data_IF_710864309081
#
_entry.id   IF_710864309081
#
_cell.length_a   1.000
_cell.length_b   1.000
_cell.length_c   1.000
_cell.angle_alpha   90.00
_cell.angle_beta   90.00
_cell.angle_gamma   90.00
#
_symmetry.space_group_name_H-M   'P 1'
#
loop_
_entity.id
_entity.type
_entity.pdbx_description
1 polymer ?
#
# COMPACT_ATOMS: atom_id res chain seq x y z
N UNK A 1 35.18 25.36 -62.15
CA UNK A 1 33.44 25.26 -61.31
C UNK A 1 34.09 23.86 -60.16
N UNK A 2 34.56 23.85 -59.11
CA UNK A 2 34.71 23.05 -58.41
C UNK A 2 34.09 23.57 -57.30
N UNK A 3 33.74 24.62 -56.50
CA UNK A 3 34.05 25.59 -55.14
C UNK A 3 32.34 24.81 -54.69
N UNK A 4 30.93 24.40 -55.16
CA UNK A 4 30.20 24.73 -54.47
C UNK A 4 29.97 23.22 -54.12
N UNK A 5 30.39 22.57 -54.36
CA UNK A 5 30.94 20.88 -53.98
C UNK A 5 31.01 20.63 -52.68
N UNK A 6 32.32 21.13 -52.74
CA UNK A 6 33.11 21.62 -51.13
C UNK A 6 32.67 22.34 -50.36
N UNK A 7 31.73 23.30 -50.33
CA UNK A 7 31.08 24.15 -49.22
C UNK A 7 29.62 23.29 -49.31
N UNK A 8 28.92 22.74 -49.70
CA UNK A 8 27.51 21.78 -49.43
C UNK A 8 28.35 20.88 -48.66
N UNK A 9 29.44 19.88 -49.06
CA UNK A 9 29.57 18.77 -48.31
C UNK A 9 30.51 19.41 -46.96
N UNK A 10 30.77 20.15 -46.65
CA UNK A 10 31.31 21.57 -45.03
C UNK A 10 29.96 21.53 -44.27
N UNK A 11 28.95 22.07 -44.93
CA UNK A 11 27.60 22.17 -44.45
C UNK A 11 26.85 21.46 -43.60
N UNK A 12 27.21 20.11 -44.56
CA UNK A 12 26.30 18.73 -43.95
C UNK A 12 27.26 18.01 -43.37
N UNK A 13 28.45 18.10 -42.99
CA UNK A 13 29.11 17.79 -41.73
C UNK A 13 28.90 18.59 -40.90
N UNK A 14 28.79 19.97 -40.99
CA UNK A 14 28.66 20.98 -39.98
C UNK A 14 27.33 20.47 -39.09
N UNK A 15 25.91 20.30 -39.94
CA UNK A 15 25.23 19.76 -39.40
C UNK A 15 24.71 18.47 -38.31
N UNK A 16 25.64 17.46 -38.97
CA UNK A 16 26.18 16.52 -38.23
C UNK A 16 26.24 16.38 -36.98
N UNK A 17 27.15 16.82 -37.09
CA UNK A 17 27.80 17.21 -36.08
C UNK A 17 27.41 18.11 -34.99
N UNK A 18 26.79 18.93 -35.09
CA UNK A 18 25.70 19.60 -34.81
C UNK A 18 24.37 18.63 -34.35
N UNK A 19 23.75 17.83 -34.92
CA UNK A 19 23.01 17.15 -34.27
C UNK A 19 23.20 15.77 -33.21
N UNK A 20 24.86 15.53 -32.97
CA UNK A 20 25.68 14.55 -32.66
C UNK A 20 26.06 15.04 -31.18
N UNK A 21 26.28 16.49 -31.56
CA UNK A 21 26.55 17.07 -29.95
C UNK A 21 25.26 17.45 -28.95
N UNK A 22 23.52 17.59 -30.01
CA UNK A 22 22.44 17.57 -29.29
C UNK A 22 21.87 16.38 -28.47
N UNK A 23 21.77 15.26 -29.49
CA UNK A 23 21.83 14.04 -29.36
C UNK A 23 22.95 13.64 -27.95
N UNK A 24 23.86 13.79 -28.11
CA UNK A 24 24.93 13.33 -26.98
C UNK A 24 24.65 13.92 -25.87
N UNK A 25 24.33 15.59 -25.95
CA UNK A 25 23.96 16.07 -24.74
C UNK A 25 22.65 15.42 -23.98
N UNK A 26 21.72 15.07 -24.55
CA UNK A 26 20.30 14.84 -24.41
C UNK A 26 20.22 13.68 -23.73
N UNK A 27 21.62 12.77 -23.86
CA UNK A 27 21.63 11.23 -23.51
C UNK A 27 22.28 11.53 -21.91
N UNK A 28 22.77 12.07 -22.39
CA UNK A 28 24.39 12.54 -20.81
C UNK A 28 23.73 13.14 -19.70
N UNK A 29 22.68 14.12 -20.02
CA UNK A 29 22.13 14.97 -19.31
C UNK A 29 20.38 15.51 -19.14
N UNK A 30 19.91 14.42 -20.00
CA UNK A 30 18.58 14.42 -20.12
C UNK A 30 17.88 13.63 -18.72
N UNK A 31 18.67 13.11 -18.35
CA UNK A 31 18.07 11.93 -17.08
C UNK A 31 18.52 12.35 -15.70
N UNK A 32 18.75 13.68 -15.39
CA UNK A 32 19.69 14.29 -14.59
C UNK A 32 19.19 15.74 -13.89
N UNK A 33 17.85 15.70 -13.21
CA UNK A 33 17.21 16.75 -12.49
C UNK A 33 16.16 15.89 -11.45
N UNK A 34 16.96 15.53 -10.29
CA UNK A 34 15.41 15.27 -9.05
C UNK A 34 15.53 16.62 -8.72
N UNK A 35 14.10 16.98 -9.36
CA UNK A 35 13.29 18.46 -8.84
C UNK A 35 13.44 17.65 -7.22
N UNK A 36 14.14 18.34 -6.37
CA UNK A 36 13.91 18.61 -5.06
C UNK A 36 12.32 19.14 -4.98
N UNK A 37 11.15 18.74 -4.94
CA UNK A 37 10.65 19.43 -4.47
C UNK A 37 9.86 18.86 -3.31
N UNK A 38 9.68 19.08 -2.12
CA UNK A 38 9.61 18.41 -0.60
C UNK A 38 7.98 18.28 -1.14
N UNK A 39 7.76 16.85 -1.56
CA UNK A 39 6.52 16.16 -2.13
C UNK A 39 6.36 15.57 0.03
N UNK A 40 5.24 16.28 0.40
CA UNK A 40 4.06 15.98 1.66
C UNK A 40 3.38 14.99 0.42
N UNK A 41 3.87 13.54 1.66
CA UNK A 41 3.48 12.61 1.46
C UNK A 41 1.59 12.48 1.61
N UNK A 42 0.55 12.95 1.05
CA UNK A 42 -0.18 12.69 0.43
C UNK A 42 -1.27 10.93 0.43
N UNK A 43 -1.39 10.19 1.11
CA UNK A 43 -1.73 8.98 0.25
C UNK A 43 -2.72 8.88 -0.43
N UNK A 44 -2.70 9.21 -1.93
CA UNK A 44 -3.40 9.04 -3.03
C UNK A 44 -3.60 7.49 -3.03
N UNK A 45 -3.99 7.44 -3.70
CA UNK A 45 -4.61 5.57 -4.15
C UNK A 45 -3.21 5.03 -4.53
N UNK A 46 -1.99 4.61 -3.63
CA UNK A 46 -1.49 3.97 -4.04
C UNK A 46 -1.41 2.68 -4.96
N UNK A 47 -0.68 2.94 -6.13
CA UNK A 47 -0.68 1.75 -7.07
C UNK A 47 -0.23 0.77 -6.44
N UNK A 48 -1.09 0.02 -5.78
CA UNK A 48 -0.56 -1.68 -5.02
C UNK A 48 -1.94 -2.60 -5.70
N UNK A 49 -1.26 -2.95 -6.48
CA UNK A 49 -2.35 -3.72 -7.61
C UNK A 49 -1.59 -4.79 -8.50
N UNK A 50 -0.67 -4.82 -8.48
CA UNK A 50 -0.27 -6.45 -9.10
C UNK A 50 0.40 -7.32 -8.86
N UNK A 51 1.78 -7.05 -7.98
CA UNK A 51 2.70 -7.67 -7.11
C UNK A 51 1.85 -8.18 -5.82
N UNK A 52 0.93 -7.35 -5.17
CA UNK A 52 0.43 -8.03 -3.50
C UNK A 52 -0.23 -9.12 -4.12
N UNK A 53 -1.12 -9.24 -5.30
CA UNK A 53 -1.91 -10.02 -5.66
C UNK A 53 -1.89 -11.57 -6.83
N UNK A 54 -0.24 -11.32 -6.51
CA UNK A 54 0.54 -12.84 -7.36
C UNK A 54 1.16 -13.41 -5.75
N UNK A 55 1.15 -12.78 -4.61
CA UNK A 55 2.00 -13.54 -3.96
C UNK A 55 0.63 -14.27 -3.14
N UNK A 56 -0.27 -13.70 -2.86
CA UNK A 56 -1.41 -14.36 -2.16
C UNK A 56 -2.00 -15.51 -3.27
N UNK A 57 -2.22 -15.45 -4.49
CA UNK A 57 -2.59 -16.44 -5.07
C UNK A 57 -1.33 -17.44 -5.29
N UNK A 58 -0.43 -17.42 -5.35
CA UNK A 58 1.00 -18.50 -5.12
C UNK A 58 0.74 -19.03 -3.86
N UNK A 59 0.60 -18.51 -2.80
CA UNK A 59 0.04 -19.10 -1.39
C UNK A 59 -1.06 -19.87 -1.80
N UNK A 60 -2.25 -19.28 -2.31
CA UNK A 60 -3.74 -20.14 -2.48
C UNK A 60 -3.33 -21.63 -3.25
N UNK A 61 -2.64 -21.37 -4.61
CA UNK A 61 -2.00 -22.47 -4.93
C UNK A 61 -1.35 -23.67 -4.09
N UNK A 62 -0.44 -23.28 -3.11
CA UNK A 62 0.28 -24.08 -2.44
C UNK A 62 -0.29 -24.60 -1.54
N UNK A 63 -1.50 -23.94 -0.69
CA UNK A 63 -2.52 -23.99 -0.10
C UNK A 63 -3.40 -25.24 -0.74
N UNK A 64 -3.82 -25.10 -2.34
CA UNK A 64 -4.57 -25.65 -2.74
C UNK A 64 -3.93 -27.29 -3.26
N UNK A 65 -2.51 -27.24 -3.46
CA UNK A 65 -1.46 -28.20 -3.38
C UNK A 65 -1.30 -29.83 -2.36
N UNK A 66 -1.69 -28.94 -0.82
CA UNK A 66 -1.60 -29.25 -0.06
C UNK A 66 -2.53 -30.69 0.50
N UNK A 67 -2.10 -31.83 0.17
CA UNK A 67 -2.95 -33.04 0.54
C UNK A 67 -2.98 -33.15 1.88
N UNK A 68 -3.72 -32.72 2.71
CA UNK A 68 -3.60 -33.80 4.14
C UNK A 68 -4.10 -35.06 4.68
N UNK A 69 -3.19 -35.42 4.72
CA UNK A 69 -3.03 -37.35 4.50
C UNK A 69 -4.47 -37.38 6.26
N UNK A 70 -5.31 -38.03 5.63
CA UNK A 70 -6.21 -38.68 7.37
C UNK A 70 -5.84 -39.83 7.53
N UNK A 71 -4.88 -40.43 7.15
CA UNK A 71 -4.82 -41.50 7.52
C UNK A 71 -4.05 -41.87 9.16
N UNK A 72 -3.43 -40.82 10.00
CA UNK A 72 -2.70 -40.50 11.00
C UNK A 72 -3.62 -40.18 11.72
N UNK A 73 -5.15 -39.51 11.76
CA UNK A 73 -6.86 -39.87 12.61
C UNK A 73 -6.98 -41.66 12.46
N UNK A 74 -6.76 -42.69 11.74
CA UNK A 74 -6.93 -43.84 12.11
C UNK A 74 -5.74 -44.18 12.89
N UNK A 75 -4.65 -44.13 13.20
CA UNK A 75 -3.44 -44.70 13.81
C UNK A 75 -4.04 -44.45 15.44
N UNK A 76 -3.79 -46.38 15.91
CA UNK A 76 -4.16 -46.22 17.40
C UNK A 76 -3.95 -45.50 18.55
N UNK A 77 -2.58 -45.00 18.24
CA UNK A 77 -2.07 -43.89 18.98
C UNK A 77 -2.65 -42.34 18.97
N UNK A 78 -2.75 -41.83 17.88
CA UNK A 78 -3.88 -40.79 17.92
C UNK A 78 -5.06 -40.75 18.44
N UNK A 79 -5.97 -41.98 18.48
CA UNK A 79 -6.77 -42.21 18.69
C UNK A 79 -7.10 -42.73 20.40
N UNK A 80 -5.90 -43.02 21.08
CA UNK A 80 -5.48 -43.05 22.41
C UNK A 80 -5.74 -41.91 22.75
N UNK A 81 -5.09 -40.57 22.30
CA UNK A 81 -4.99 -39.49 22.98
C UNK A 81 -6.50 -38.71 23.34
N UNK A 82 -6.72 -38.66 24.92
CA UNK A 82 -7.47 -38.15 25.86
C UNK A 82 -7.07 -36.50 25.74
N UNK A 83 -8.16 -36.18 25.72
CA UNK A 83 -8.39 -34.64 25.53
C UNK A 83 -8.29 -34.51 27.27
N UNK A 84 -7.26 -33.26 27.44
CA UNK A 84 -7.16 -32.62 28.87
C UNK A 84 -7.56 -31.57 29.00
N UNK A 85 -8.78 -30.97 28.29
CA UNK A 85 -9.28 -30.06 28.52
C UNK A 85 -10.24 -29.48 30.16
N UNK A 86 -9.88 -28.63 31.16
CA UNK A 86 -10.47 -28.46 32.34
C UNK A 86 -11.37 -27.75 32.19
N UNK A 87 -12.49 -27.83 32.29
CA UNK A 87 -13.75 -26.65 32.66
C UNK A 87 -13.40 -25.60 33.47
N UNK A 88 -13.35 -24.05 32.27
CA UNK A 88 -13.33 -23.29 32.69
C UNK A 88 -14.57 -22.33 33.67
N UNK A 89 -14.54 -21.68 34.95
CA UNK A 89 -15.33 -21.59 35.74
C UNK A 89 -15.45 -19.90 35.21
N UNK A 90 -17.21 -19.97 35.22
CA UNK A 90 -17.39 -18.47 34.91
C UNK A 90 -16.67 -17.50 35.80
N UNK A 91 -16.43 -16.49 34.98
CA UNK A 91 -15.24 -15.34 35.84
C UNK A 91 -16.46 -14.68 35.39
N UNK A 92 -16.20 -13.49 36.98
CA UNK A 92 -17.15 -11.80 37.35
C UNK A 92 -16.78 -11.32 36.22
N UNK A 93 -17.80 -10.35 35.59
CA UNK A 93 -17.71 -9.53 34.51
C UNK A 93 -16.39 -8.59 34.68
N UNK A 94 -15.30 -8.38 33.94
CA UNK A 94 -14.31 -7.63 34.38
C UNK A 94 -14.70 -6.26 34.90
N UNK A 95 -13.50 -5.70 34.96
CA UNK A 95 -13.61 -3.94 35.61
C UNK A 95 -14.04 -2.92 33.98
N UNK A 96 -14.40 -2.17 34.15
CA UNK A 96 -15.57 -0.88 33.22
C UNK A 96 -13.99 -0.51 32.24
N UNK A 97 -14.60 -0.59 31.10
CA UNK A 97 -13.21 -0.12 30.05
C UNK A 97 -12.97 1.36 30.34
N UNK A 98 -11.88 1.48 31.02
CA UNK A 98 -11.26 2.70 31.59
C UNK A 98 -10.48 3.88 30.56
N UNK A 99 -10.78 3.04 29.03
CA UNK A 99 -10.86 4.11 27.56
C UNK A 99 -11.84 4.28 26.77
N UNK A 100 -13.06 3.66 27.86
CA UNK A 100 -14.45 4.05 27.17
C UNK A 100 -14.38 5.45 26.65
N UNK A 101 -15.02 5.76 25.18
CA UNK A 101 -15.46 7.38 25.35
C UNK A 101 -16.37 7.57 26.15
N UNK A 102 -15.91 8.98 26.63
CA UNK A 102 -16.98 9.61 27.33
C UNK A 102 -18.10 10.46 27.03
N UNK A 103 -19.31 9.57 27.41
CA UNK A 103 -20.45 10.55 27.12
C UNK A 103 -20.46 12.12 26.73
N UNK A 104 -21.14 12.22 25.84
CA UNK A 104 -20.94 13.61 24.88
C UNK A 104 -21.70 14.35 26.00
N UNK A 105 -20.96 15.27 27.02
CA UNK A 105 -21.36 16.34 27.85
C UNK A 105 -22.13 17.16 27.00
N UNK A 106 -23.52 17.02 26.44
CA UNK A 106 -24.54 18.05 25.82
C UNK A 106 -24.57 19.06 26.57
N UNK A 107 -23.46 20.30 26.08
CA UNK A 107 -24.19 21.79 27.36
C UNK A 107 -25.00 21.91 26.71
N UNK A 108 -26.17 21.63 27.48
CA UNK A 108 -27.21 22.51 27.62
C UNK A 108 -26.90 23.65 28.26
N UNK A 109 -27.29 25.08 27.14
CA UNK A 109 -27.01 26.01 27.32
C UNK A 109 -27.18 26.43 28.78
N UNK A 110 -26.64 27.07 29.60
CA UNK A 110 -26.74 28.01 31.01
C UNK A 110 -27.15 29.60 30.43
N UNK A 111 -28.03 29.24 29.72
CA UNK A 111 -29.06 30.97 29.94
C UNK A 111 -30.23 30.74 30.20
N UNK A 112 -30.69 31.58 31.08
CA UNK A 112 -32.19 31.80 31.68
C UNK A 112 -33.42 31.97 30.96
N UNK A 113 -34.37 31.61 31.01
CA UNK A 113 -35.90 32.29 31.68
C UNK A 113 -36.11 32.72 30.02
N UNK A 114 -37.47 31.93 29.53
CA UNK A 114 -38.95 32.61 30.00
C UNK A 114 -39.97 32.14 29.11
N UNK A 115 -40.73 31.67 29.50
CA UNK A 115 -42.38 31.52 28.51
C UNK A 115 -42.14 29.99 27.77
N UNK A 116 -43.50 29.38 28.47
CA UNK A 116 -44.94 28.81 27.57
C UNK A 116 -45.18 27.06 28.15
N UNK A 117 -46.00 27.08 28.98
CA UNK A 117 -46.47 25.88 28.48
C UNK A 117 -47.14 25.30 27.21
N UNK A 118 -47.10 24.31 26.88
CA UNK A 118 -48.41 23.64 25.67
C UNK A 118 -48.88 22.27 26.34
N UNK A 119 -50.07 21.82 27.00
CA UNK A 119 -50.55 21.26 27.36
C UNK A 119 -50.34 19.92 27.50
#
# INVERSE_FOLDING_TARGET
MTTGKNMVMKIIIGIGALILVVVGYGMLFGNGAPKSESQLIVAGPQQVELESGKEILQLLLNLKSLQLNASIFSNPAFRSLKDFGQDIPPQPRGRENPFAPLPLRVQTPRGGATGGLVL
#
